data_IF_982587930196
#
_entry.id   IF_982587930196
#
_cell.length_a   1.000
_cell.length_b   1.000
_cell.length_c   1.000
_cell.angle_alpha   90.00
_cell.angle_beta   90.00
_cell.angle_gamma   90.00
#
_symmetry.space_group_name_H-M   'P 1'
#
loop_
_entity.id
_entity.type
_entity.pdbx_description
1 polymer ?
#
# COMPACT_ATOMS: atom_id res chain seq x y z
N UNK A 1 6.93 -2.50 11.62
CA UNK A 1 5.97 -1.67 11.99
C UNK A 1 4.80 -1.26 10.56
N UNK A 2 3.65 -0.86 10.99
CA UNK A 2 2.45 -0.79 9.46
C UNK A 2 2.32 0.84 9.14
N UNK A 3 2.66 0.87 8.45
CA UNK A 3 2.30 2.40 7.15
C UNK A 3 1.11 2.62 6.74
N UNK A 4 0.20 2.83 7.85
CA UNK A 4 -1.29 3.30 7.24
C UNK A 4 -1.37 4.66 6.31
N UNK A 5 -1.97 5.16 5.34
CA UNK A 5 -1.99 5.93 4.80
C UNK A 5 -3.53 7.03 5.61
N UNK A 6 -3.45 8.18 5.29
CA UNK A 6 -4.49 8.89 5.66
C UNK A 6 -4.35 10.10 4.61
N UNK A 7 -5.18 9.97 3.57
CA UNK A 7 -5.19 11.03 2.53
C UNK A 7 -6.67 11.43 3.16
N UNK A 8 -6.91 12.84 2.75
CA UNK A 8 -7.97 13.56 2.87
C UNK A 8 -9.26 13.36 2.19
N UNK A 9 -9.32 12.35 1.12
CA UNK A 9 -10.62 11.76 0.79
C UNK A 9 -10.23 10.19 1.26
N UNK A 10 -11.58 9.55 1.07
CA UNK A 10 -11.90 7.98 1.53
C UNK A 10 -10.12 7.21 0.58
N UNK A 11 -9.77 6.41 1.54
CA UNK A 11 -8.68 5.64 0.88
C UNK A 11 -9.26 4.91 -0.19
N UNK A 12 -10.04 4.29 -0.68
CA UNK A 12 -10.24 3.79 -2.01
C UNK A 12 -10.73 4.79 -2.88
N UNK A 13 -11.05 5.70 -2.84
CA UNK A 13 -11.63 6.89 -3.40
C UNK A 13 -9.89 7.42 -4.37
N UNK A 14 -9.31 7.44 -3.41
CA UNK A 14 -7.62 8.25 -3.27
C UNK A 14 -7.37 7.05 -4.29
N UNK A 15 -7.06 5.78 -3.93
CA UNK A 15 -6.24 4.97 -4.57
C UNK A 15 -6.85 5.03 -5.99
N UNK A 16 -7.57 4.58 -5.68
CA UNK A 16 -8.67 4.36 -7.78
C UNK A 16 -8.35 5.90 -8.54
N UNK A 17 -8.19 6.98 -8.00
CA UNK A 17 -7.66 8.18 -8.58
C UNK A 17 -6.34 7.80 -9.31
N UNK A 18 -5.39 7.27 -8.51
CA UNK A 18 -3.99 6.95 -9.24
C UNK A 18 -3.66 5.76 -9.54
N UNK A 19 -4.33 4.44 -9.02
CA UNK A 19 -3.83 3.40 -10.31
C UNK A 19 -5.78 2.70 -10.21
N UNK A 20 -6.12 3.34 -11.32
CA UNK A 20 -7.48 2.47 -11.77
C UNK A 20 -7.93 1.20 -12.02
N UNK A 21 -6.52 0.57 -12.09
CA UNK A 21 -6.79 -1.05 -12.52
C UNK A 21 -6.01 -2.14 -11.31
N UNK A 22 -6.26 -2.16 -10.25
CA UNK A 22 -6.07 -2.76 -8.63
C UNK A 22 -5.80 -3.84 -9.27
N UNK A 23 -4.71 -4.70 -8.76
CA UNK A 23 -4.59 -6.06 -8.87
C UNK A 23 -5.20 -6.68 -7.52
N UNK A 24 -5.19 -7.89 -7.64
CA UNK A 24 -5.83 -9.13 -6.78
C UNK A 24 -4.73 -9.92 -6.00
N UNK A 25 -3.49 -9.67 -6.88
CA UNK A 25 -2.43 -10.65 -5.72
C UNK A 25 -1.23 -9.29 -5.58
N UNK A 26 -0.51 -9.27 -4.71
CA UNK A 26 0.51 -8.68 -3.89
C UNK A 26 1.80 -8.51 -5.25
N UNK A 27 1.91 -8.19 -6.61
CA UNK A 27 2.96 -8.33 -7.21
C UNK A 27 3.95 -6.59 -6.82
N UNK A 28 5.29 -7.07 -6.28
CA UNK A 28 5.85 -5.78 -6.62
C UNK A 28 6.05 -5.08 -7.74
N UNK A 29 5.66 -3.77 -7.62
CA UNK A 29 6.05 -3.11 -9.03
C UNK A 29 7.17 -3.33 -9.55
N UNK A 30 7.55 -2.82 -11.05
CA UNK A 30 8.63 -2.95 -11.50
C UNK A 30 9.38 -1.51 -11.49
N UNK A 31 8.78 -0.83 -11.52
CA UNK A 31 9.71 0.49 -10.83
C UNK A 31 9.94 0.92 -9.57
N UNK A 32 11.20 1.06 -9.01
CA UNK A 32 11.75 1.80 -8.56
C UNK A 32 11.15 2.81 -7.69
N UNK A 33 10.77 3.64 -8.40
CA UNK A 33 9.96 4.70 -7.46
C UNK A 33 8.53 4.86 -7.06
N UNK A 34 7.95 3.43 -7.38
CA UNK A 34 6.51 3.15 -7.10
C UNK A 34 6.39 2.28 -6.04
N UNK A 35 5.50 2.50 -5.05
CA UNK A 35 5.13 1.53 -3.90
C UNK A 35 4.06 0.30 -3.73
N UNK A 36 4.34 -0.63 -3.63
CA UNK A 36 2.93 -1.52 -2.86
C UNK A 36 1.76 -1.41 -1.85
N UNK A 37 1.00 -0.95 -2.05
CA UNK A 37 -0.42 -0.71 -1.33
C UNK A 37 -1.34 -1.45 -0.96
N UNK A 38 -1.37 -2.02 -0.15
CA UNK A 38 -2.95 -2.69 0.18
C UNK A 38 -4.06 -2.27 0.86
N UNK A 39 -5.39 -1.73 0.09
CA UNK A 39 -6.59 -1.83 0.72
C UNK A 39 -7.35 -2.84 1.12
N UNK A 40 -8.26 -2.89 1.87
CA UNK A 40 -9.27 -3.98 2.56
C UNK A 40 -10.06 -3.34 3.25
N UNK A 41 -11.05 -4.07 3.85
CA UNK A 41 -12.47 -3.65 4.16
C UNK A 41 -12.43 -4.49 5.46
N UNK A 42 -12.30 -3.72 6.48
CA UNK A 42 -12.48 -3.88 7.86
C UNK A 42 -13.21 -3.13 8.61
N UNK A 43 -14.54 -4.06 9.38
CA UNK A 43 -15.49 -3.57 10.10
C UNK A 43 -16.67 -2.63 9.66
N UNK A 44 -16.54 -2.56 8.31
CA UNK A 44 -17.26 -1.50 7.28
C UNK A 44 -16.55 -0.30 7.20
N UNK A 45 -14.52 -0.03 7.59
CA UNK A 45 -14.09 0.60 6.99
C UNK A 45 -12.94 0.26 6.22
N UNK A 46 -12.45 1.16 5.31
CA UNK A 46 -11.58 0.82 4.41
C UNK A 46 -10.11 1.06 4.81
N UNK A 47 -9.51 0.42 4.85
CA UNK A 47 -8.16 0.72 5.70
C UNK A 47 -6.76 0.31 4.50
N UNK A 48 -5.89 1.47 4.31
CA UNK A 48 -5.40 1.42 3.60
C UNK A 48 -3.58 1.15 3.95
N UNK A 49 -2.97 0.55 3.42
CA UNK A 49 -1.23 0.14 4.31
C UNK A 49 -0.30 -0.20 3.11
N UNK A 50 0.70 0.75 3.01
CA UNK A 50 1.99 0.44 2.62
C UNK A 50 2.71 -0.65 3.05
N UNK A 51 3.15 -1.70 1.96
CA UNK A 51 4.27 -2.69 2.07
C UNK A 51 5.37 -2.72 1.16
N UNK A 52 6.60 -1.79 1.99
CA UNK A 52 7.59 -1.28 1.60
C UNK A 52 8.49 -2.60 1.46
N UNK A 53 8.13 -3.83 2.23
CA UNK A 53 9.34 -4.97 2.25
C UNK A 53 8.34 -6.19 1.95
N UNK A 54 8.61 -7.46 1.19
CA UNK A 54 8.22 -8.57 0.87
C UNK A 54 8.02 -8.74 2.79
N UNK A 55 8.44 -8.73 3.72
CA UNK A 55 8.09 -8.81 5.24
C UNK A 55 6.57 -8.04 5.16
N UNK A 56 6.29 -7.19 5.32
CA UNK A 56 5.43 -6.56 5.26
C UNK A 56 4.55 -7.29 4.14
N UNK A 57 4.66 -7.77 3.13
CA UNK A 57 3.74 -8.22 2.38
C UNK A 57 3.26 -9.73 3.11
N UNK A 58 3.65 -10.19 3.64
CA UNK A 58 3.55 -11.46 4.35
C UNK A 58 2.68 -11.39 5.39
N UNK A 59 3.30 -10.23 6.53
CA UNK A 59 2.48 -9.58 7.21
C UNK A 59 1.13 -9.71 7.40
N UNK A 60 1.04 -8.20 6.08
CA UNK A 60 -0.51 -8.34 5.67
C UNK A 60 -1.15 -8.93 4.97
N UNK A 61 -0.67 -10.09 4.68
CA UNK A 61 -1.07 -10.93 3.64
C UNK A 61 -2.16 -12.33 4.66
N UNK A 62 -1.02 -12.91 5.47
CA UNK A 62 -0.79 -13.91 6.18
C UNK A 62 -0.89 -15.25 5.26
N UNK A 63 -0.99 -16.32 6.37
CA UNK A 63 -1.13 -17.48 6.06
C UNK A 63 -1.99 -18.23 4.96
N UNK A 64 -3.37 -17.25 3.73
CA UNK A 64 -4.22 -17.67 3.14
C UNK A 64 -4.43 -16.87 2.11
N UNK A 65 -5.44 -17.13 1.81
CA UNK A 65 -5.99 -16.66 0.17
C UNK A 65 -6.77 -15.14 0.18
N UNK A 66 -5.80 -14.19 -0.33
CA UNK A 66 -6.49 -12.49 -0.01
C UNK A 66 -7.76 -12.14 -0.09
N UNK A 67 -8.88 -12.41 -0.03
CA UNK A 67 -10.28 -12.01 -0.39
C UNK A 67 -10.84 -11.18 0.56
N UNK A 68 -11.15 -10.06 -0.12
CA UNK A 68 -11.51 -8.73 -0.30
C UNK A 68 -10.32 -7.45 -0.22
N UNK A 69 -8.83 -8.06 -0.61
CA UNK A 69 -7.96 -7.46 -0.59
C UNK A 69 -7.88 -6.45 -1.87
N UNK A 70 -7.50 -5.32 -2.11
CA UNK A 70 -6.96 -4.81 -3.39
C UNK A 70 -5.55 -4.00 -3.27
N UNK A 71 -4.67 -4.42 -4.52
CA UNK A 71 -3.54 -4.53 -4.54
C UNK A 71 -2.79 -3.13 -5.32
N UNK A 72 -2.50 -2.24 -4.97
CA UNK A 72 -2.39 -0.49 -5.67
C UNK A 72 -0.54 -0.42 -5.76
N UNK A 73 -0.38 0.02 -7.03
CA UNK A 73 0.63 0.70 -7.25
C UNK A 73 0.70 2.03 -7.50
N UNK A 74 1.40 2.80 -6.03
CA UNK A 74 1.14 4.18 -6.32
C UNK A 74 2.86 4.92 -5.88
N UNK A 75 2.81 6.10 -6.80
CA UNK A 75 4.34 6.55 -6.83
C UNK A 75 4.68 6.81 -5.00
N UNK A 76 5.82 6.58 -4.82
CA UNK A 76 6.41 6.89 -3.65
C UNK A 76 6.77 8.19 -3.17
N UNK A 77 6.52 9.30 -3.69
CA UNK A 77 6.12 10.73 -3.94
C UNK A 77 5.00 11.01 -3.14
N UNK A 78 3.79 10.38 -3.55
CA UNK A 78 2.90 10.60 -3.23
C UNK A 78 2.05 9.72 -1.96
N UNK A 79 3.07 8.55 -1.33
CA UNK A 79 2.67 7.72 -0.43
C UNK A 79 3.60 8.79 0.65
N UNK A 80 4.23 9.35 0.77
CA UNK A 80 5.25 10.58 1.71
C UNK A 80 4.36 10.96 1.67
N UNK A 81 3.35 11.95 1.09
CA UNK A 81 2.72 12.76 1.25
C UNK A 81 1.29 12.24 2.48
N UNK A 82 0.94 11.22 2.46
CA UNK A 82 -0.26 10.62 3.33
C UNK A 82 0.41 10.08 4.15
N UNK A 83 1.59 9.82 4.43
CA UNK A 83 2.08 8.68 5.47
C UNK A 83 3.56 8.71 5.89
N UNK A 84 2.95 9.72 7.25
CA UNK A 84 3.99 10.61 7.58
C UNK A 84 5.04 9.95 8.31
N UNK A 85 5.18 8.75 9.08
CA UNK A 85 5.44 7.63 9.07
C UNK A 85 6.74 6.63 8.23
N UNK A 86 6.67 7.10 6.74
CA UNK A 86 6.89 6.50 5.66
C UNK A 86 8.28 7.02 5.69
N UNK A 87 9.21 6.62 4.95
CA UNK A 87 10.39 7.13 5.11
C UNK A 87 11.24 6.38 3.50
N UNK A 88 12.20 6.89 2.95
CA UNK A 88 13.26 6.48 2.20
C UNK A 88 13.57 5.42 2.25
N UNK A 89 14.37 5.22 3.59
CA UNK A 89 14.79 4.28 4.51
C UNK A 89 13.71 2.62 4.52
N UNK A 90 12.47 3.66 4.87
CA UNK A 90 11.41 1.92 4.88
C UNK A 90 11.53 0.88 3.33
N UNK A 91 11.91 1.62 2.42
CA UNK A 91 12.01 0.18 1.39
C UNK A 91 13.03 0.32 1.25
N UNK A 92 14.00 -0.06 2.26
CA UNK A 92 15.54 -0.75 2.04
C UNK A 92 16.37 0.55 1.02
N UNK A 93 16.54 1.75 1.16
CA UNK A 93 17.38 2.43 0.75
C UNK A 93 18.26 2.88 1.28
N UNK A 94 19.51 2.29 1.65
CA UNK A 94 20.51 3.18 1.48
C UNK A 94 20.63 4.76 1.16
N UNK A 95 21.03 5.63 1.95
CA UNK A 95 21.07 6.67 1.88
C UNK A 95 22.01 7.23 0.76
#
# INVERSE_FOLDING_TARGET
MRYFIEPAAQPLTWLLGIDETPRTLPFSPENADTGLVVAQLISGKILAEVLPTEEHVKVACGGGVPLGRLYFHVPKTQLYAVCSDLTPESFGGNV
#
